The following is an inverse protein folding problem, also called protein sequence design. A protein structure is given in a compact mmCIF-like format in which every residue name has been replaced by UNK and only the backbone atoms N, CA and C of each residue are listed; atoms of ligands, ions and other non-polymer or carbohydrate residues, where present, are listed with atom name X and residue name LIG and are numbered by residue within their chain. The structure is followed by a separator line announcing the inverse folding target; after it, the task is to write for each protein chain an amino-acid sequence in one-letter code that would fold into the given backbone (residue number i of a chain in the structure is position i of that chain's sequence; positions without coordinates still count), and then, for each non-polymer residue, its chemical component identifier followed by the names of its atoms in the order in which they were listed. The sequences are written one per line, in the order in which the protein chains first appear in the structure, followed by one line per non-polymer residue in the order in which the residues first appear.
data_IF_715731855174
#
_entry.id   IF_715731855174
#
_cell.length_a   1.000
_cell.length_b   1.000
_cell.length_c   1.000
_cell.angle_alpha   90.00
_cell.angle_beta   90.00
_cell.angle_gamma   90.00
#
_symmetry.space_group_name_H-M   'P 1'
#
loop_
_entity.id
_entity.type
_entity.pdbx_description
1 polymer ?
#
# COMPACT_ATOMS: atom_id res chain seq x y z
N UNK A 1 14.76 -24.62 16.23
CA UNK A 1 15.30 -22.93 15.20
C UNK A 1 13.92 -22.57 14.92
N UNK A 2 13.54 -21.40 15.11
CA UNK A 2 11.99 -20.96 14.59
C UNK A 2 12.77 -20.23 13.39
N UNK A 3 11.46 -20.77 11.97
CA UNK A 3 11.77 -20.72 10.73
C UNK A 3 11.76 -18.93 10.73
N UNK A 4 12.56 -18.28 9.46
CA UNK A 4 12.73 -17.01 9.86
C UNK A 4 11.19 -16.53 8.68
N UNK A 5 10.82 -15.21 9.80
CA UNK A 5 9.59 -15.01 9.88
C UNK A 5 9.43 -14.36 8.07
N UNK A 6 8.55 -14.70 7.06
CA UNK A 6 8.13 -14.45 5.97
C UNK A 6 8.31 -12.95 5.87
N UNK A 7 8.69 -12.61 4.64
CA UNK A 7 8.71 -11.15 4.65
C UNK A 7 6.82 -10.89 4.40
N UNK A 8 6.54 -11.56 3.60
CA UNK A 8 5.11 -10.96 3.31
C UNK A 8 3.91 -11.18 4.52
N UNK A 9 4.44 -12.00 5.21
CA UNK A 9 3.76 -12.11 6.67
C UNK A 9 3.74 -11.19 7.78
N UNK A 10 4.97 -10.35 7.65
CA UNK A 10 5.01 -9.48 8.34
C UNK A 10 4.79 -7.86 7.80
N UNK A 11 4.54 -8.04 6.27
CA UNK A 11 4.30 -6.59 5.50
C UNK A 11 2.80 -6.79 5.73
N UNK A 12 1.99 -8.14 5.45
CA UNK A 12 0.02 -7.68 5.98
C UNK A 12 -0.16 -7.74 7.77
N UNK A 13 0.89 -8.59 8.53
CA UNK A 13 0.79 -7.95 9.78
C UNK A 13 1.00 -6.17 10.14
N UNK A 14 1.78 -5.85 9.06
CA UNK A 14 1.59 -4.14 9.20
C UNK A 14 0.87 -3.53 8.06
N UNK A 15 0.27 -3.84 7.84
CA UNK A 15 -0.93 -3.23 6.84
C UNK A 15 -2.15 -3.87 7.95
N UNK A 16 -2.28 -4.36 8.40
CA UNK A 16 -3.15 -4.69 9.65
C UNK A 16 -3.14 -3.54 10.74
N UNK A 17 -2.05 -3.66 12.07
CA UNK A 17 -1.55 -2.70 12.29
C UNK A 17 -1.90 -1.19 11.79
N UNK A 18 -1.52 -1.09 10.64
CA UNK A 18 -2.13 0.75 9.95
C UNK A 18 -3.84 0.91 9.86
N UNK A 19 -4.26 -0.19 9.49
CA UNK A 19 -5.52 -0.05 9.68
C UNK A 19 -6.57 0.12 10.83
N UNK A 20 -5.84 -0.71 12.02
CA UNK A 20 -6.22 -0.67 13.42
C UNK A 20 -5.83 1.06 13.47
N UNK A 21 -4.56 1.76 12.99
CA UNK A 21 -4.71 2.68 13.64
C UNK A 21 -5.37 3.67 13.44
N UNK A 22 -5.86 3.74 11.68
CA UNK A 22 -6.80 4.37 11.13
C UNK A 22 -7.92 4.53 11.26
N UNK A 23 -8.62 3.04 12.29
CA UNK A 23 -9.95 2.71 12.62
C UNK A 23 -9.63 3.35 14.24
N UNK A 24 -8.85 3.07 14.93
CA UNK A 24 -9.12 3.81 16.26
C UNK A 24 -8.99 5.29 16.15
N UNK A 25 -7.62 5.74 15.68
CA UNK A 25 -7.09 7.61 15.59
C UNK A 25 -7.40 8.06 14.11
N UNK A 26 -7.94 7.55 13.61
CA UNK A 26 -8.66 8.08 12.49
C UNK A 26 -7.22 9.40 11.96
N UNK A 27 -6.19 8.62 11.86
CA UNK A 27 -4.92 9.83 11.45
C UNK A 27 -3.77 8.88 11.40
N UNK A 28 -3.96 9.40 9.78
CA UNK A 28 -2.81 8.92 8.65
C UNK A 28 -1.25 9.48 9.48
N UNK A 29 -0.85 10.36 10.02
CA UNK A 29 -0.02 11.08 10.88
C UNK A 29 0.49 10.19 11.62
N UNK A 30 -0.74 8.81 12.12
CA UNK A 30 0.00 8.19 13.27
C UNK A 30 0.25 6.84 12.75
N UNK A 31 -0.11 6.75 11.78
CA UNK A 31 0.26 5.64 10.99
C UNK A 31 1.44 5.39 9.80
N UNK A 32 2.13 6.55 9.72
CA UNK A 32 3.23 6.85 8.95
C UNK A 32 4.17 6.08 9.40
N UNK A 33 4.66 6.13 10.73
CA UNK A 33 5.57 5.37 10.98
C UNK A 33 5.41 3.91 11.19
N UNK A 34 4.73 3.36 10.63
CA UNK A 34 4.40 1.68 10.29
C UNK A 34 4.70 1.52 9.19
N UNK A 35 4.26 2.40 8.48
CA UNK A 35 4.49 2.70 6.50
C UNK A 35 5.86 2.69 6.41
N UNK A 36 6.48 3.63 6.61
CA UNK A 36 8.02 4.19 6.73
C UNK A 36 9.02 2.89 6.86
N UNK A 37 8.43 1.93 8.28
CA UNK A 37 9.43 0.59 8.48
C UNK A 37 9.03 -0.13 8.08
N UNK A 38 7.78 -0.19 7.65
CA UNK A 38 7.62 -1.42 6.57
C UNK A 38 8.29 -1.15 5.50
N UNK A 39 8.51 0.07 4.91
CA UNK A 39 9.06 0.17 3.41
C UNK A 39 10.77 0.26 3.39
N UNK A 40 11.37 0.73 4.69
CA UNK A 40 12.55 0.70 5.07
C UNK A 40 12.85 -1.06 5.13
N UNK A 41 12.21 -1.80 5.51
CA UNK A 41 12.54 -3.27 5.60
C UNK A 41 12.24 -4.00 3.92
N UNK A 42 11.60 -3.18 3.19
CA UNK A 42 10.96 -4.35 1.80
C UNK A 42 12.33 -3.07 1.14
N UNK A 43 13.42 -2.13 1.23
CA UNK A 43 14.46 -1.54 0.83
C UNK A 43 15.74 -1.61 0.92
N UNK A 44 15.58 -2.74 2.13
CA UNK A 44 16.72 -2.99 2.78
C UNK A 44 16.72 -4.73 2.52
N UNK A 45 15.99 -5.35 1.27
CA UNK A 45 15.48 -6.75 1.06
C UNK A 45 16.82 -6.84 0.47
N UNK A 46 17.43 -8.06 -0.55
CA UNK A 46 17.95 -8.41 -1.26
C UNK A 46 17.49 -8.11 -2.49
N UNK A 47 15.83 -8.33 -2.72
CA UNK A 47 14.87 -8.31 -3.83
C UNK A 47 13.97 -7.33 -3.27
N UNK A 48 14.09 -6.37 -3.70
CA UNK A 48 12.78 -5.22 -3.02
C UNK A 48 11.40 -5.48 -3.93
N UNK A 49 11.30 -6.09 -5.49
CA UNK A 49 10.60 -6.48 -5.66
C UNK A 49 9.99 -7.78 -6.16
N UNK A 50 10.48 -8.46 -5.26
CA UNK A 50 10.51 -10.28 -4.40
C UNK A 50 8.90 -10.34 -4.85
N UNK A 51 8.45 -11.51 -5.25
CA UNK A 51 7.24 -12.40 -5.07
C UNK A 51 6.70 -11.89 -3.75
N UNK A 52 7.46 -12.26 -2.47
CA UNK A 52 6.78 -11.80 -1.22
C UNK A 52 6.21 -10.62 -1.11
N UNK A 53 6.81 -9.86 -1.52
CA UNK A 53 6.77 -7.90 -1.34
C UNK A 53 5.65 -7.93 -2.22
N UNK A 54 5.57 -8.29 -3.75
CA UNK A 54 4.31 -8.46 -4.42
C UNK A 54 3.33 -8.87 -3.89
N UNK A 55 3.28 -10.42 -3.40
CA UNK A 55 2.15 -10.97 -2.73
C UNK A 55 1.51 -9.87 -1.64
N UNK A 56 2.16 -9.41 -0.99
CA UNK A 56 1.77 -8.47 0.13
C UNK A 56 0.84 -7.08 -0.10
N UNK A 57 1.78 -6.56 -0.94
CA UNK A 57 0.68 -5.78 -1.91
C UNK A 57 -0.17 -5.71 -2.70
N UNK A 58 -0.26 -7.21 -3.56
CA UNK A 58 -1.12 -7.52 -4.25
C UNK A 58 -2.47 -8.05 -3.06
N UNK A 59 -2.16 -8.49 -1.84
CA UNK A 59 -3.23 -8.26 -1.01
C UNK A 59 -4.07 -7.35 -0.34
N UNK A 60 -3.02 -6.17 -0.53
CA UNK A 60 -3.68 -5.17 0.07
C UNK A 60 -4.70 -4.28 -0.86
N UNK A 61 -3.90 -4.30 -2.01
CA UNK A 61 -4.94 -3.38 -3.53
C UNK A 61 -6.14 -4.14 -3.20
N UNK A 62 -6.09 -5.97 -3.11
CA UNK A 62 -7.36 -6.14 -2.93
C UNK A 62 -8.24 -6.42 -2.14
N UNK A 63 -7.47 -6.18 -0.40
CA UNK A 63 -8.06 -6.13 0.74
C UNK A 63 -9.93 -5.18 -0.06
N UNK A 64 -10.81 -5.69 0.88
CA UNK A 64 -11.76 -5.00 1.62
C UNK A 64 -11.72 -5.08 2.91
N UNK A 65 -11.16 -5.48 3.93
CA UNK A 65 -11.23 -6.15 4.99
C UNK A 65 -10.41 -4.84 5.81
N UNK A 66 -9.39 -4.18 5.06
CA UNK A 66 -8.08 -3.66 5.84
C UNK A 66 -8.53 -2.49 5.29
N UNK A 67 -9.17 -1.12 6.75
CA UNK A 67 -9.03 -0.27 6.29
C UNK A 67 -8.67 0.76 5.80
N UNK A 68 -7.05 0.36 5.95
CA UNK A 68 -5.88 1.34 5.65
C UNK A 68 -5.28 0.77 4.43
N UNK A 69 -5.59 0.02 3.59
CA UNK A 69 -5.46 -0.64 2.57
C UNK A 69 -4.68 0.22 1.03
N UNK A 70 -5.64 1.11 1.00
CA UNK A 70 -5.26 2.43 0.51
C UNK A 70 -4.02 2.92 0.91
N UNK A 71 -4.11 3.25 1.79
CA UNK A 71 -2.86 3.98 2.45
C UNK A 71 -1.75 3.63 2.36
N UNK A 72 -1.49 2.19 2.65
CA UNK A 72 -0.46 1.61 2.74
C UNK A 72 -0.12 1.67 0.76
N UNK A 73 -1.09 0.90 0.06
CA UNK A 73 -0.63 0.81 -1.39
C UNK A 73 -0.19 1.98 -2.25
N UNK A 74 -0.75 3.67 -1.43
CA UNK A 74 -0.34 4.94 -1.80
C UNK A 74 0.92 5.26 -1.65
N UNK A 75 1.33 4.82 0.17
CA UNK A 75 2.58 5.23 0.26
C UNK A 75 3.37 4.47 -0.36
N UNK A 76 3.44 3.09 -0.72
CA UNK A 76 4.50 2.50 -1.73
C UNK A 76 4.54 2.58 -3.02
N UNK A 77 3.73 3.40 -3.34
CA UNK A 77 3.25 3.26 -4.97
C UNK A 77 4.83 4.71 -5.18
N UNK A 78 4.00 5.33 -4.00
CA UNK A 78 4.94 6.67 -3.98
C UNK A 78 6.16 6.68 -3.70
N UNK A 79 6.43 6.35 -2.63
CA UNK A 79 8.13 5.94 -2.64
C UNK A 79 8.96 5.26 -3.60
N UNK A 80 8.01 3.83 -3.84
CA UNK A 80 9.10 3.03 -4.69
C UNK A 80 8.71 3.49 -6.40
N UNK A 81 7.56 4.01 -6.94
CA UNK A 81 7.39 4.15 -8.24
C UNK A 81 7.57 2.78 -8.74
N UNK A 82 6.99 1.86 -8.25
CA UNK A 82 7.21 0.51 -9.44
C UNK A 82 6.20 0.56 -10.30
N UNK A 83 6.25 0.17 -11.86
CA UNK A 83 5.36 0.35 -12.69
C UNK A 83 4.58 -0.97 -12.67
N UNK A 84 5.22 -2.20 -12.19
CA UNK A 84 4.27 -3.66 -11.65
C UNK A 84 3.24 -3.34 -11.20
N UNK A 85 3.33 -2.34 -9.83
CA UNK A 85 2.62 -1.69 -9.15
C UNK A 85 1.46 -1.05 -9.78
N UNK A 86 1.78 0.14 -10.30
CA UNK A 86 1.05 0.61 -11.30
C UNK A 86 -0.24 0.13 -12.34
N UNK A 87 0.59 -0.87 -13.08
CA UNK A 87 -0.07 -1.76 -14.13
C UNK A 87 -0.68 -2.89 -13.54
N UNK A 88 -0.96 -3.08 -12.21
CA UNK A 88 -1.84 -4.03 -10.96
C UNK A 88 -2.95 -3.21 -10.71
N UNK A 89 -2.67 -2.09 -10.30
CA UNK A 89 -4.18 -1.38 -9.98
C UNK A 89 -4.56 -1.05 -11.31
N UNK A 90 -4.03 -0.53 -12.25
CA UNK A 90 -4.66 0.15 -13.41
C UNK A 90 -4.97 -1.07 -14.44
N UNK A 91 -5.09 -2.39 -14.18
CA UNK A 91 -5.50 -3.61 -14.55
C UNK A 91 -6.83 -3.86 -14.15
N UNK A 92 -6.91 -3.83 -12.49
CA UNK A 92 -8.09 -3.75 -11.61
C UNK A 92 -9.08 -3.04 -11.51
N UNK A 93 -8.37 -1.47 -11.88
CA UNK A 93 -9.80 -0.30 -12.10
C UNK A 93 -10.13 -0.81 -14.05
N UNK A 94 -9.62 -1.00 -14.49
CA UNK A 94 -10.22 -1.34 -15.92
C UNK A 94 -11.29 -2.33 -15.84
N UNK A 95 -10.67 -3.60 -15.07
CA UNK A 95 -12.07 -4.33 -14.95
C UNK A 95 -12.97 -4.25 -14.07
N UNK A 96 -13.36 -3.06 -13.16
CA UNK A 96 -14.09 -2.51 -11.91
C UNK A 96 -15.00 -1.65 -13.22
N UNK A 97 -14.29 -1.07 -14.29
CA UNK A 97 -15.02 0.02 -15.07
C UNK A 97 -16.26 -1.08 -15.85
N UNK A 98 -15.60 -2.12 -16.29
CA UNK A 98 -15.96 -3.09 -17.36
C UNK A 98 -17.21 -3.51 -16.70
N UNK A 99 -17.42 -3.62 -14.89
CA UNK A 99 -18.36 -4.13 -14.45
C UNK A 99 -19.55 -3.55 -13.53
N UNK A 100 -19.15 -2.06 -13.80
CA UNK A 100 -19.78 -1.52 -13.26
C UNK A 100 -19.74 -0.84 -11.85
N UNK A 101 -18.89 -0.91 -11.21
CA UNK A 101 -18.73 -1.39 -9.33
C UNK A 101 -17.91 0.35 -9.40
N UNK A 102 -18.72 0.66 -9.08
CA UNK A 102 -18.46 2.59 -8.77
C UNK A 102 -17.95 2.47 -7.55
N UNK A 103 -17.47 1.89 -6.71
CA UNK A 103 -16.82 1.42 -5.42
C UNK A 103 -15.62 1.45 -5.19
N UNK A 104 -15.41 -0.09 -6.89
CA UNK A 104 -14.15 -0.16 -6.93
C UNK A 104 -13.32 0.64 -7.20
N UNK A 105 -13.87 1.46 -8.51
CA UNK A 105 -13.36 2.17 -9.23
C UNK A 105 -13.02 3.57 -8.17
N UNK A 106 -13.46 4.21 -7.55
CA UNK A 106 -13.04 5.32 -6.33
C UNK A 106 -11.86 4.93 -5.53
N UNK A 107 -11.95 3.16 -5.43
CA UNK A 107 -10.87 2.77 -4.20
C UNK A 107 -9.33 2.42 -5.48
N UNK A 108 -9.52 2.33 -6.64
CA UNK A 108 -8.33 2.24 -7.59
C UNK A 108 -7.88 3.50 -7.98
N UNK A 109 -9.05 4.45 -8.15
CA UNK A 109 -8.23 5.54 -8.33
C UNK A 109 -7.59 6.57 -7.37
N UNK A 110 -7.90 6.49 -6.06
CA UNK A 110 -7.64 6.80 -4.78
C UNK A 110 -6.05 6.00 -5.31
N UNK A 111 -5.94 5.05 -5.42
CA UNK A 111 -4.78 4.53 -5.20
C UNK A 111 -3.63 4.90 -6.62
N UNK A 112 -3.86 4.50 -7.75
CA UNK A 112 -3.38 5.49 -8.58
C UNK A 112 -2.67 6.87 -8.51
N UNK A 113 -3.91 8.02 -7.77
CA UNK A 113 -3.46 9.32 -7.82
C UNK A 113 -2.06 9.29 -7.23
N UNK A 114 -1.27 8.14 -6.17
CA UNK A 114 0.17 8.17 -5.42
C UNK A 114 0.88 8.57 -6.66
N UNK A 115 0.41 8.02 -7.97
CA UNK A 115 1.55 7.36 -8.45
C UNK A 115 2.01 9.51 -9.46
N UNK A 116 1.18 9.67 -9.21
CA UNK A 116 1.40 11.28 -9.65
C UNK A 116 2.42 11.95 -8.98
N UNK A 117 3.13 13.00 -9.41
CA UNK A 117 4.78 13.57 -9.13
C UNK A 117 3.26 14.55 -7.91
N UNK A 118 2.40 15.10 -8.46
CA UNK A 118 1.86 16.21 -7.87
C UNK A 118 0.61 15.47 -6.57
N UNK A 119 0.81 14.47 -6.40
CA UNK A 119 -0.01 13.96 -5.39
C UNK A 119 -0.42 14.37 -4.08
N UNK A 120 -1.49 15.36 -3.85
CA UNK A 120 -1.70 16.14 -2.85
C UNK A 120 -1.90 15.11 -1.76
N UNK A 121 -2.05 14.11 -1.57
CA UNK A 121 -2.36 13.69 0.08
C UNK A 121 -1.34 13.23 0.82
N UNK A 122 -0.04 13.37 -0.34
CA UNK A 122 1.72 13.28 -0.21
C UNK A 122 1.71 13.76 1.29
N UNK A 123 0.95 15.57 1.73
CA UNK A 123 1.35 15.93 2.97
C UNK A 123 1.01 14.87 3.91
N UNK A 124 -0.23 13.98 4.18
CA UNK A 124 -0.51 13.02 5.00
C UNK A 124 0.47 12.09 5.85
N UNK A 125 1.69 11.84 5.01
CA UNK A 125 2.67 11.36 5.10
C UNK A 125 4.29 11.71 4.90
N UNK A 126 4.49 12.26 6.52
CA UNK A 126 5.92 12.53 6.45
C UNK A 126 6.92 12.41 6.24
N UNK A 127 6.96 11.29 6.14
CA UNK A 127 8.14 10.82 6.03
C UNK A 127 8.44 10.05 4.31
N UNK A 128 7.53 10.64 3.46
CA UNK A 128 8.05 10.66 2.16
C UNK A 128 8.73 11.85 2.12
N UNK A 129 8.59 13.09 2.49
CA UNK A 129 9.24 14.14 2.17
C UNK A 129 10.92 14.47 2.61
N UNK A 130 11.20 13.15 3.45
CA UNK A 130 12.84 13.57 4.39
C UNK A 130 13.52 12.48 3.63
#
# INVERSE_FOLDING_TARGET
MPEPERLDDLLVDGFRQVSDILDERKSTLAADPVLAELADLVAAAPDPESDEVKRALLHAVDSRELSGAAEAVQYFAHRFRWTWLREEVERRHLDSLTRVDHRLIRHYERMLEAFSPEWEDRDLFPSLNS
#
